data_IF_190463294510
#
_entry.id   IF_190463294510
#
_cell.length_a   1.000
_cell.length_b   1.000
_cell.length_c   1.000
_cell.angle_alpha   90.00
_cell.angle_beta   90.00
_cell.angle_gamma   90.00
#
_symmetry.space_group_name_H-M   'P 1'
#
loop_
_entity.id
_entity.type
_entity.pdbx_description
1 polymer ?
#
# COMPACT_ATOMS: atom_id res chain seq x y z
N UNK A 1 -7.45 11.58 17.24
CA UNK A 1 -7.04 10.19 16.74
C UNK A 1 -5.65 10.44 16.81
N UNK A 2 -4.92 11.23 16.57
CA UNK A 2 -3.16 11.45 16.72
C UNK A 2 -2.87 11.03 18.33
N UNK A 3 -3.96 11.82 19.55
CA UNK A 3 -3.50 11.25 20.78
C UNK A 3 -3.54 9.92 21.07
N UNK A 4 -4.59 9.03 20.06
CA UNK A 4 -4.70 7.56 20.63
C UNK A 4 -3.17 6.64 19.90
N UNK A 5 -2.33 7.62 19.37
CA UNK A 5 -1.75 6.91 18.88
C UNK A 5 -2.10 6.35 16.91
N UNK A 6 -2.83 7.32 16.69
CA UNK A 6 -3.58 6.92 15.24
C UNK A 6 -2.79 7.45 14.41
N UNK A 7 -1.87 6.88 13.24
CA UNK A 7 -1.68 7.89 11.98
C UNK A 7 -2.62 8.15 10.90
N UNK A 8 -2.05 8.24 9.64
CA UNK A 8 -2.84 8.78 8.49
C UNK A 8 -2.43 7.30 7.06
N UNK A 9 -3.48 7.64 6.17
CA UNK A 9 -2.99 6.92 4.63
C UNK A 9 -3.98 8.10 4.46
N UNK A 10 -3.03 8.22 3.64
CA UNK A 10 -3.21 9.77 2.31
C UNK A 10 -3.09 9.03 0.99
N UNK A 11 -3.85 9.87 -0.15
CA UNK A 11 -4.06 9.53 -1.38
C UNK A 11 -4.14 10.57 -2.05
N UNK A 12 -4.03 11.69 -1.59
CA UNK A 12 -3.47 13.32 -2.22
C UNK A 12 -3.02 14.01 -1.58
N UNK A 13 -2.09 15.15 -2.18
CA UNK A 13 -1.41 16.67 -1.72
C UNK A 13 -2.09 16.88 -0.56
N UNK A 14 -3.21 17.31 -0.40
CA UNK A 14 -4.32 17.49 0.45
C UNK A 14 -4.49 17.14 1.79
N UNK A 15 -4.59 15.54 1.56
CA UNK A 15 -4.45 14.78 2.80
C UNK A 15 -3.08 14.87 3.63
N UNK A 16 -1.79 14.95 2.55
CA UNK A 16 -0.43 14.91 2.78
C UNK A 16 -0.58 16.25 3.71
N UNK A 17 -0.88 17.36 3.30
CA UNK A 17 -1.11 18.92 4.12
C UNK A 17 -1.55 18.88 4.80
N UNK A 18 -2.88 18.11 5.03
CA UNK A 18 -3.61 18.02 6.79
C UNK A 18 -2.85 17.36 7.23
N UNK A 19 -2.00 16.12 7.48
CA UNK A 19 -1.39 15.46 8.08
C UNK A 19 -0.50 16.77 8.68
N UNK A 20 0.58 17.05 7.64
CA UNK A 20 1.66 17.93 7.95
C UNK A 20 1.04 19.36 9.27
N UNK A 21 -0.07 19.33 8.81
CA UNK A 21 -0.64 20.61 9.79
C UNK A 21 -1.35 19.93 11.24
N UNK A 22 -1.49 19.11 11.09
CA UNK A 22 -1.61 18.08 12.56
C UNK A 22 -0.18 17.77 13.03
N UNK A 23 0.44 17.77 12.58
CA UNK A 23 2.26 17.34 12.93
C UNK A 23 2.08 16.06 12.69
N UNK A 24 1.93 15.06 12.18
CA UNK A 24 1.89 13.45 11.66
C UNK A 24 3.15 13.82 11.02
N UNK A 25 4.30 12.59 10.70
CA UNK A 25 5.06 12.58 10.11
C UNK A 25 5.77 11.10 10.07
N UNK A 26 6.75 10.74 9.09
CA UNK A 26 7.42 9.45 8.73
C UNK A 26 6.39 8.19 9.02
N UNK A 27 6.75 7.72 9.43
CA UNK A 27 6.07 6.54 9.93
C UNK A 27 4.55 6.18 10.49
N UNK A 28 4.09 7.67 10.83
CA UNK A 28 2.53 7.96 11.06
C UNK A 28 1.79 7.97 10.07
N UNK A 29 2.28 8.23 8.40
CA UNK A 29 1.46 8.66 7.51
C UNK A 29 2.03 7.25 6.34
N UNK A 30 1.13 6.80 6.13
CA UNK A 30 1.32 5.91 4.83
C UNK A 30 0.69 6.73 3.65
N UNK A 31 1.33 6.91 2.49
CA UNK A 31 0.98 7.62 1.22
C UNK A 31 0.81 6.67 -0.13
N UNK A 32 -0.50 6.51 -0.18
CA UNK A 32 -1.64 5.44 -1.14
C UNK A 32 -1.82 5.93 -2.47
N UNK A 33 -1.25 6.07 -3.24
CA UNK A 33 -1.92 6.50 -4.71
C UNK A 33 -1.78 6.23 -5.30
N UNK A 34 -2.75 6.23 -6.35
CA UNK A 34 -2.58 4.98 -8.23
C UNK A 34 -2.20 5.64 -9.09
N UNK A 35 -2.55 7.39 -9.14
CA UNK A 35 -2.12 8.23 -9.99
C UNK A 35 -1.39 9.18 -9.85
N UNK A 36 -0.37 9.52 -9.87
CA UNK A 36 0.61 10.22 -8.77
C UNK A 36 0.60 10.84 -9.41
N UNK A 37 1.16 12.54 -9.04
CA UNK A 37 1.50 14.18 -9.37
C UNK A 37 2.98 13.68 -8.96
N UNK A 38 4.31 14.49 -9.56
CA UNK A 38 5.19 14.40 -9.21
C UNK A 38 5.27 14.98 -7.60
N UNK A 39 4.69 16.30 -7.14
CA UNK A 39 4.40 17.30 -6.18
C UNK A 39 3.84 15.94 -5.03
N UNK A 40 2.72 15.37 -5.29
CA UNK A 40 2.28 14.40 -4.31
C UNK A 40 3.71 13.68 -3.42
N UNK A 41 4.43 12.49 -4.63
CA UNK A 41 5.71 11.85 -4.36
C UNK A 41 6.67 13.01 -3.37
N UNK A 42 6.84 14.10 -3.65
CA UNK A 42 8.05 15.31 -3.40
C UNK A 42 7.38 15.75 -2.03
N UNK A 43 6.37 15.80 -1.39
CA UNK A 43 5.61 15.95 -0.53
C UNK A 43 5.12 15.20 0.52
N UNK A 44 5.30 13.59 -0.19
CA UNK A 44 5.31 12.49 0.55
C UNK A 44 6.84 12.13 1.26
N UNK A 45 7.89 12.17 0.44
CA UNK A 45 9.03 12.29 0.65
C UNK A 45 9.80 13.05 1.36
N UNK A 46 9.30 14.22 1.66
CA UNK A 46 9.52 15.32 2.51
C UNK A 46 9.09 15.22 4.01
N UNK A 47 7.60 14.75 3.82
CA UNK A 47 7.80 14.28 4.92
C UNK A 47 7.74 12.64 6.06
N UNK A 48 8.48 12.40 5.36
CA UNK A 48 9.15 10.93 5.48
C UNK A 48 8.08 9.82 5.35
N UNK A 49 6.95 9.82 4.87
CA UNK A 49 5.72 9.17 4.97
C UNK A 49 6.40 7.98 3.98
N UNK A 50 5.83 6.65 4.43
CA UNK A 50 5.72 5.10 4.01
C UNK A 50 4.80 5.46 2.65
N UNK A 51 5.90 5.31 1.34
CA UNK A 51 5.08 5.82 0.22
C UNK A 51 4.81 4.51 -0.31
N UNK A 52 3.53 3.87 -0.77
CA UNK A 52 3.23 2.73 -1.50
C UNK A 52 3.01 2.85 -2.88
N UNK A 53 4.19 2.46 -3.61
CA UNK A 53 3.57 2.10 -5.05
C UNK A 53 2.20 1.38 -5.69
N UNK A 54 2.01 1.35 -6.72
CA UNK A 54 0.76 1.15 -6.89
C UNK A 54 0.99 0.05 -8.14
N UNK A 55 2.18 0.67 -8.92
CA UNK A 55 2.56 0.02 -10.01
C UNK A 55 4.06 0.67 -10.30
N UNK A 56 5.25 -0.76 -10.96
CA UNK A 56 5.57 -0.93 -10.88
C UNK A 56 6.58 0.52 -11.53
N UNK A 57 6.27 0.90 -12.78
CA UNK A 57 6.18 2.32 -13.69
C UNK A 57 6.67 3.63 -12.51
N UNK A 58 5.93 3.46 -11.16
CA UNK A 58 6.06 4.65 -10.62
C UNK A 58 7.22 4.54 -9.78
N UNK A 59 7.59 3.06 -10.18
CA UNK A 59 9.37 3.29 -9.09
C UNK A 59 10.37 4.08 -10.26
N UNK A 60 9.83 4.07 -11.74
CA UNK A 60 11.16 4.55 -12.04
C UNK A 60 10.42 6.18 -12.28
N UNK A 61 9.25 6.54 -12.42
CA UNK A 61 8.99 7.87 -12.24
C UNK A 61 9.19 8.62 -11.19
N UNK A 62 9.28 8.04 -10.00
CA UNK A 62 9.90 8.26 -8.83
C UNK A 62 11.15 8.66 -8.70
N UNK A 63 11.99 7.90 -9.30
CA UNK A 63 13.55 8.33 -9.93
C UNK A 63 13.93 9.34 -10.55
N UNK A 64 12.95 9.59 -11.55
CA UNK A 64 13.12 10.38 -12.56
C UNK A 64 12.70 11.48 -12.22
N UNK A 65 11.60 12.00 -11.34
CA UNK A 65 11.54 13.26 -10.74
C UNK A 65 12.04 13.84 -9.58
N UNK A 66 13.56 12.86 -9.01
CA UNK A 66 14.92 13.11 -8.28
C UNK A 66 14.33 13.09 -6.81
N UNK A 67 13.16 12.28 -6.67
CA UNK A 67 12.43 11.82 -5.34
C UNK A 67 13.60 11.28 -4.62
N UNK A 68 13.79 11.09 -3.09
CA UNK A 68 14.41 10.79 -2.32
C UNK A 68 14.28 9.14 -2.14
N UNK A 69 14.69 7.72 -2.26
CA UNK A 69 14.32 7.04 -1.96
C UNK A 69 14.35 6.79 -0.08
N UNK A 70 13.29 6.69 0.90
CA UNK A 70 13.12 6.48 1.98
C UNK A 70 13.92 4.80 2.35
N UNK A 71 14.23 4.41 3.56
CA UNK A 71 14.47 3.52 4.13
C UNK A 71 12.97 2.07 4.20
N UNK A 72 12.47 2.95 4.15
CA UNK A 72 10.80 2.33 4.32
C UNK A 72 9.74 2.54 3.24
N UNK A 73 9.54 1.88 1.79
CA UNK A 73 8.59 1.77 1.19
C UNK A 73 7.60 0.44 1.00
N UNK A 74 6.94 0.50 0.07
CA UNK A 74 5.76 -0.30 0.31
C UNK A 74 5.09 -0.48 -1.19
N UNK A 75 4.67 -1.74 -1.64
CA UNK A 75 4.00 -1.62 -2.83
C UNK A 75 2.68 -2.67 -2.77
N UNK A 76 1.81 -1.94 -3.47
CA UNK A 76 0.15 -2.47 -3.65
C UNK A 76 0.64 -3.92 -4.26
N UNK A 77 -0.20 -4.95 -3.58
CA UNK A 77 -0.19 -6.12 -4.52
C UNK A 77 -1.79 -6.55 -4.71
N UNK A 78 -1.91 -7.11 -6.45
CA UNK A 78 -3.42 -7.68 -6.38
C UNK A 78 -3.13 -9.19 -6.68
N UNK A 79 -3.92 -9.96 -5.96
CA UNK A 79 -4.08 -11.19 -6.06
C UNK A 79 -4.56 -11.88 -7.19
N UNK A 80 -4.88 -11.25 -8.11
CA UNK A 80 -5.84 -11.20 -9.38
C UNK A 80 -6.91 -11.95 -8.95
N UNK A 81 -7.32 -13.15 -10.10
CA UNK A 81 -8.55 -14.17 -10.13
C UNK A 81 -8.28 -15.44 -8.73
N UNK A 82 -7.58 -15.62 -8.47
CA UNK A 82 -7.52 -16.41 -7.36
C UNK A 82 -8.19 -15.83 -5.94
N UNK A 83 -8.49 -14.83 -5.90
CA UNK A 83 -9.27 -14.05 -4.63
C UNK A 83 -10.29 -13.75 -5.57
N UNK A 84 -11.83 -14.74 -4.78
CA UNK A 84 -12.87 -14.41 -5.47
C UNK A 84 -13.85 -13.83 -4.01
N UNK A 85 -14.52 -13.08 -3.77
CA UNK A 85 -15.76 -12.19 -3.08
C UNK A 85 -17.00 -11.98 -3.68
N UNK A 86 -17.75 -12.81 -3.42
CA UNK A 86 -19.39 -12.48 -3.70
C UNK A 86 -19.21 -11.19 -3.25
N UNK A 87 -19.04 -10.00 -3.12
CA UNK A 87 -19.47 -8.57 -3.37
C UNK A 87 -19.23 -7.95 -4.39
N UNK A 88 -20.68 -7.42 -4.48
CA UNK A 88 -21.39 -6.69 -5.47
C UNK A 88 -20.62 -5.20 -5.80
N UNK A 89 -19.83 -4.49 -4.32
CA UNK A 89 -19.13 -3.62 -4.35
C UNK A 89 -17.89 -2.96 -5.14
N UNK A 90 -17.31 -4.18 -5.41
CA UNK A 90 -15.86 -3.66 -5.88
C UNK A 90 -15.51 -5.03 -6.89
N UNK A 91 -15.07 -4.43 -8.12
CA UNK A 91 -14.75 -5.60 -9.61
C UNK A 91 -13.55 -6.94 -9.12
N UNK A 92 -13.76 -8.09 -9.42
CA UNK A 92 -12.90 -8.51 -9.39
C UNK A 92 -11.64 -8.44 -9.35
N UNK A 93 -10.81 -9.03 -8.41
CA UNK A 93 -9.17 -8.55 -8.67
C UNK A 93 -8.70 -9.02 -9.80
N UNK A 94 -9.17 -9.90 -10.67
CA UNK A 94 -8.92 -9.84 -12.04
C UNK A 94 -8.66 -8.67 -12.93
N UNK A 95 -9.76 -7.79 -12.75
CA UNK A 95 -10.49 -6.89 -13.39
C UNK A 95 -10.05 -5.83 -12.80
N UNK A 96 -9.37 -5.52 -12.17
CA UNK A 96 -9.26 -4.65 -11.10
C UNK A 96 -7.88 -3.90 -12.04
N UNK A 97 -7.71 -2.96 -12.02
CA UNK A 97 -6.57 -1.91 -12.54
C UNK A 97 -5.67 -1.30 -11.34
N UNK A 98 -5.62 -1.84 -10.30
CA UNK A 98 -4.96 -1.40 -9.24
C UNK A 98 -4.04 -2.74 -7.93
N UNK A 99 -2.70 -2.04 -8.31
CA UNK A 99 -1.85 -3.17 -7.39
C UNK A 99 -1.06 -3.91 -8.64
N UNK A 100 0.12 -4.61 -7.98
CA UNK A 100 1.03 -5.39 -8.89
C UNK A 100 0.47 -6.98 -8.86
N UNK A 101 0.72 -8.04 -9.99
CA UNK A 101 0.98 -9.04 -9.69
C UNK A 101 1.80 -9.62 -9.09
N UNK A 102 2.19 -10.95 -9.25
CA UNK A 102 3.33 -11.45 -8.11
C UNK A 102 4.65 -11.39 -8.84
N UNK A 103 4.67 -10.94 -10.11
CA UNK A 103 6.18 -11.39 -11.23
C UNK A 103 5.90 -9.52 -11.03
N UNK A 104 5.39 -8.60 -11.07
CA UNK A 104 5.67 -7.08 -11.01
C UNK A 104 6.39 -6.85 -9.42
N UNK A 105 5.87 -7.72 -8.42
CA UNK A 105 5.95 -7.10 -7.15
C UNK A 105 7.63 -7.30 -7.06
N UNK A 106 8.04 -8.75 -7.05
CA UNK A 106 9.53 -9.18 -7.45
C UNK A 106 10.40 -8.23 -8.27
N UNK A 107 10.20 -7.59 -9.12
CA UNK A 107 10.54 -6.60 -9.90
C UNK A 107 10.80 -4.99 -9.25
N UNK A 108 9.38 -4.91 -8.76
CA UNK A 108 9.43 -3.94 -7.65
C UNK A 108 10.41 -3.79 -6.67
N UNK A 109 10.62 -4.82 -5.91
CA UNK A 109 10.99 -4.90 -4.52
C UNK A 109 12.17 -5.54 -5.16
N UNK A 110 13.09 -5.68 -6.51
CA UNK A 110 14.35 -5.84 -6.75
C UNK A 110 14.42 -4.31 -6.99
N UNK A 111 14.51 -3.44 -7.48
CA UNK A 111 14.27 -1.93 -7.85
C UNK A 111 14.35 -1.65 -6.59
N UNK A 112 13.39 -1.53 -6.05
CA UNK A 112 13.80 -0.24 -4.55
C UNK A 112 14.94 -0.83 -3.59
N UNK A 113 14.98 -2.29 -3.72
CA UNK A 113 16.26 -2.67 -2.95
C UNK A 113 17.30 -2.54 -3.86
N UNK A 114 17.88 -2.01 -5.11
CA UNK A 114 18.98 -1.53 -5.66
C UNK A 114 19.14 -0.05 -5.40
N UNK A 115 18.18 0.57 -5.29
CA UNK A 115 17.65 2.33 -4.63
C UNK A 115 17.89 2.16 -3.09
N UNK A 116 18.20 1.45 -2.21
CA UNK A 116 18.63 1.40 -1.42
C UNK A 116 18.01 1.32 0.31
N UNK A 117 16.53 0.79 -0.55
CA UNK A 117 15.41 0.49 0.57
C UNK A 117 15.75 -0.66 1.31
N UNK A 118 15.72 -0.70 2.78
CA UNK A 118 15.84 -1.48 3.86
C UNK A 118 14.10 -2.42 4.66
N UNK A 119 13.67 -1.56 4.32
CA UNK A 119 12.43 -1.99 5.18
C UNK A 119 11.54 -2.06 4.18
N UNK A 120 10.43 -3.33 3.61
CA UNK A 120 9.48 -3.38 2.97
C UNK A 120 8.21 -3.42 3.55
N UNK A 121 6.78 -3.03 2.94
CA UNK A 121 6.04 -3.35 2.74
C UNK A 121 5.00 -3.90 2.03
N UNK A 122 4.15 -4.55 2.07
CA UNK A 122 3.16 -4.92 1.62
C UNK A 122 1.88 -4.43 1.77
N UNK A 123 0.98 -4.01 0.20
CA UNK A 123 -0.13 -3.55 1.15
C UNK A 123 -1.17 -4.23 -0.01
N UNK A 124 -2.48 -4.49 0.37
CA UNK A 124 -3.50 -4.67 -0.79
C UNK A 124 -4.70 -4.17 0.10
N UNK A 125 -5.84 -3.93 -1.02
CA UNK A 125 -6.98 -3.44 -0.71
C UNK A 125 -7.97 -4.04 -2.32
N UNK A 126 -8.79 -4.99 -1.53
CA UNK A 126 -9.88 -5.36 -2.33
C UNK A 126 -11.44 -5.50 -2.42
N UNK A 127 -11.82 -4.55 -1.45
CA UNK A 127 -12.88 -4.32 -0.10
C UNK A 127 -13.16 -3.72 0.23
N UNK A 128 -14.31 -2.81 0.41
CA UNK A 128 -14.49 -1.93 0.83
C UNK A 128 -16.15 -2.26 1.60
N UNK A 129 -16.43 -1.71 2.34
CA UNK A 129 -17.28 -1.70 3.82
C UNK A 129 -18.27 -3.38 3.55
N UNK A 130 -17.00 -4.34 3.81
CA UNK A 130 -17.39 -5.99 3.94
C UNK A 130 -17.58 -6.35 5.48
N UNK A 131 -18.88 -6.66 5.10
CA UNK A 131 -19.10 -8.01 6.09
C UNK A 131 -18.99 -9.37 6.64
N UNK A 132 -17.73 -9.75 5.19
CA UNK A 132 -17.64 -11.21 5.18
C UNK A 132 -16.28 -11.08 6.16
N UNK A 133 -16.60 -11.79 7.27
CA UNK A 133 -15.17 -12.37 8.59
C UNK A 133 -14.60 -13.31 7.78
N UNK A 134 -14.43 -13.76 6.68
CA UNK A 134 -13.63 -14.99 6.00
C UNK A 134 -12.87 -13.47 5.13
N UNK A 135 -12.75 -12.53 4.70
CA UNK A 135 -12.16 -11.76 4.00
C UNK A 135 -10.82 -11.35 4.48
N UNK A 136 -10.81 -10.79 5.86
CA UNK A 136 -9.16 -10.53 6.27
C UNK A 136 -8.87 -11.52 6.58
N UNK A 137 -8.76 -12.93 7.44
CA UNK A 137 -8.00 -14.06 7.47
C UNK A 137 -7.74 -14.41 5.96
N UNK A 138 -8.47 -14.41 4.92
CA UNK A 138 -7.96 -15.17 3.81
C UNK A 138 -6.99 -14.07 2.94
N UNK A 139 -7.15 -12.51 3.10
CA UNK A 139 -6.54 -11.47 2.79
C UNK A 139 -4.96 -11.74 3.30
N UNK A 140 -5.14 -11.82 4.48
CA UNK A 140 -3.81 -11.80 5.34
C UNK A 140 -3.04 -13.36 5.04
N UNK A 141 -3.57 -14.30 5.06
CA UNK A 141 -2.90 -15.38 4.74
C UNK A 141 -2.08 -15.32 3.30
N UNK A 142 -3.11 -15.03 1.65
CA UNK A 142 -2.38 -14.39 1.05
C UNK A 142 -1.14 -13.61 0.94
N UNK A 143 -1.01 -12.72 1.85
CA UNK A 143 -0.22 -11.63 1.68
C UNK A 143 0.97 -11.96 2.79
N UNK A 144 0.75 -12.94 3.98
CA UNK A 144 1.99 -13.43 4.15
C UNK A 144 2.53 -14.72 3.76
N UNK A 145 1.86 -15.27 3.09
CA UNK A 145 2.32 -16.40 2.17
C UNK A 145 3.12 -15.58 1.24
N UNK A 146 2.92 -14.51 0.08
CA UNK A 146 3.65 -13.67 -0.53
C UNK A 146 4.77 -12.95 0.12
N UNK A 147 4.76 -12.57 1.61
CA UNK A 147 5.55 -12.20 2.34
C UNK A 147 7.47 -13.23 2.78
N UNK A 148 6.47 -14.07 2.55
CA UNK A 148 7.75 -15.40 2.64
C UNK A 148 8.17 -15.49 1.41
N UNK A 149 7.59 -15.42 0.38
CA UNK A 149 8.01 -15.82 -1.18
C UNK A 149 9.25 -14.79 -1.29
N UNK A 150 8.60 -13.26 -1.13
CA UNK A 150 9.70 -11.97 -1.59
C UNK A 150 10.59 -12.21 -0.49
N UNK A 151 10.93 -12.68 0.70
CA UNK A 151 12.02 -12.54 1.08
C UNK A 151 13.06 -13.37 1.01
N UNK A 152 12.59 -14.58 0.53
CA UNK A 152 13.28 -15.98 0.15
C UNK A 152 13.82 -15.65 -1.68
N UNK A 153 13.29 -14.93 -2.36
CA UNK A 153 13.53 -15.19 -3.51
C UNK A 153 14.28 -13.64 -4.30
N UNK A 154 13.50 -12.29 -3.49
CA UNK A 154 14.15 -11.15 -3.64
C UNK A 154 15.42 -11.24 -2.43
N UNK A 155 15.50 -11.70 -1.81
CA UNK A 155 16.40 -11.72 -0.02
C UNK A 155 16.08 -10.49 0.49
N UNK A 156 14.85 -9.58 0.76
CA UNK A 156 14.46 -8.66 1.04
C UNK A 156 13.13 -8.52 2.74
N UNK A 157 13.69 -7.77 3.27
CA UNK A 157 13.01 -7.46 4.92
C UNK A 157 12.02 -7.58 5.00
N UNK A 158 10.67 -8.13 4.75
CA UNK A 158 9.27 -7.26 4.89
C UNK A 158 9.16 -7.15 6.54
N UNK A 159 8.94 -5.72 6.61
CA UNK A 159 8.75 -5.14 7.75
C UNK A 159 7.81 -4.98 8.15
N UNK A 160 6.38 -4.85 7.60
CA UNK A 160 4.72 -4.80 7.66
C UNK A 160 4.09 -5.61 6.35
N UNK A 161 3.00 -5.44 6.99
CA UNK A 161 1.74 -6.24 5.77
C UNK A 161 0.53 -5.42 6.13
N UNK A 162 -0.13 -4.49 5.36
CA UNK A 162 -1.43 -3.74 5.30
C UNK A 162 -2.17 -4.19 4.62
N UNK A 163 -3.16 -4.50 5.68
CA UNK A 163 -4.51 -5.12 4.82
C UNK A 163 -5.96 -4.48 5.17
N UNK A 164 -5.12 -2.88 4.83
CA UNK A 164 -6.08 -2.02 4.06
C UNK A 164 -7.39 -1.61 5.41
N UNK A 165 -8.24 -1.28 5.27
CA UNK A 165 -9.34 -0.89 5.94
C UNK A 165 -10.56 -1.58 4.90
N UNK A 166 -12.02 -1.01 5.17
CA UNK A 166 -13.20 -1.61 4.65
C UNK A 166 -13.80 -2.39 5.27
N UNK A 167 -13.62 -2.50 6.96
CA UNK A 167 -14.65 -3.14 7.62
C UNK A 167 -16.03 -2.44 7.15
N UNK A 168 -16.89 -3.28 7.13
CA UNK A 168 -18.52 -2.68 7.53
C UNK A 168 -18.74 -2.79 8.38
N UNK A 169 -19.82 -1.57 8.43
CA UNK A 169 -20.73 -1.61 9.45
C UNK A 169 -22.06 -1.53 8.75
N UNK A 170 -23.19 -1.72 9.94
CA UNK A 170 -24.51 -1.54 9.54
C UNK A 170 -24.83 0.18 9.54
N UNK A 171 -24.97 0.39 8.37
CA UNK A 171 -25.81 1.38 8.34
C UNK A 171 -27.42 1.70 8.84
N UNK A 172 -27.82 0.86 9.07
CA UNK A 172 -29.65 0.89 9.64
C UNK A 172 -29.58 0.29 10.70
N UNK A 173 -30.31 0.32 11.93
CA UNK A 173 -30.14 -0.28 13.09
C UNK A 173 -30.80 -1.47 13.29
N UNK A 174 -31.12 -1.70 11.88
CA UNK A 174 -31.99 -3.67 12.16
C UNK A 174 -31.03 -4.62 11.84
#
# INVERSE_FOLDING_TARGET
LKSEGIGADCSSYTELLMSDAVGLKGHDIMFSSNVTPAEDFKKAAELGAIINFDDVSLIDFYEEIGAPFLETMCCRYNPGGNFTLHNEIMDTPKDAKYGMTKEQMKEAFTKLKAHGVKHFGIHAFLASNTVALGYYPKLARILFELAVELSKEVGVHIAFVNLSGGVGIAYRPD
#
